data_IF_055110138010
#
_entry.id   IF_055110138010
#
_cell.length_a   1.000
_cell.length_b   1.000
_cell.length_c   1.000
_cell.angle_alpha   90.00
_cell.angle_beta   90.00
_cell.angle_gamma   90.00
#
_symmetry.space_group_name_H-M   'P 1'
#
loop_
_entity.id
_entity.type
_entity.pdbx_description
1 polymer ?
#
# COMPACT_ATOMS: atom_id res chain seq x y z
N UNK A 1 -5.54 -5.67 10.61
CA UNK A 1 -4.28 -5.91 9.41
C UNK A 1 -4.61 -6.58 8.50
N UNK A 2 -4.25 -6.05 7.33
CA UNK A 2 -4.24 -5.89 5.62
C UNK A 2 -4.14 -7.41 5.92
N UNK A 3 -4.34 -8.29 5.12
CA UNK A 3 -3.96 -9.83 4.26
C UNK A 3 -3.67 -10.21 3.04
N UNK A 4 -2.74 -10.96 2.31
CA UNK A 4 -2.96 -11.22 0.91
C UNK A 4 -4.25 -11.35 0.27
N UNK A 5 -4.70 -12.74 1.55
CA UNK A 5 -6.13 -12.72 0.34
C UNK A 5 -6.99 -11.72 0.21
N UNK A 6 -7.12 -10.98 1.56
CA UNK A 6 -8.05 -9.49 1.15
C UNK A 6 -7.67 -8.74 -0.01
N UNK A 7 -6.06 -8.36 0.46
CA UNK A 7 -5.84 -7.55 -1.05
C UNK A 7 -5.67 -8.00 -2.79
N UNK A 8 -6.00 -9.48 -2.51
CA UNK A 8 -6.16 -10.30 -4.01
C UNK A 8 -7.68 -10.05 -4.06
N UNK A 9 -8.91 -10.21 -3.46
CA UNK A 9 -10.06 -10.42 -3.23
C UNK A 9 -10.15 -8.53 -4.09
N UNK A 10 -10.13 -7.90 -3.50
CA UNK A 10 -10.19 -6.32 -3.88
C UNK A 10 -9.56 -5.57 -4.64
N UNK A 11 -8.58 -6.28 -5.47
CA UNK A 11 -7.80 -6.12 -6.90
C UNK A 11 -8.46 -7.06 -7.93
N UNK A 12 -9.24 -7.94 -7.22
CA UNK A 12 -9.73 -8.88 -8.60
C UNK A 12 -8.35 -9.80 -9.16
N UNK A 13 -7.39 -10.15 -7.82
CA UNK A 13 -6.24 -10.98 -8.57
C UNK A 13 -6.03 -12.31 -8.24
N UNK A 14 -7.17 -13.04 -7.54
CA UNK A 14 -7.30 -14.16 -6.95
C UNK A 14 -6.30 -14.84 -7.63
N UNK A 15 -6.31 -15.39 -9.24
CA UNK A 15 -5.77 -16.03 -9.97
C UNK A 15 -4.30 -15.83 -10.06
N UNK A 16 -3.56 -14.71 -9.35
CA UNK A 16 -2.38 -13.86 -9.93
C UNK A 16 -1.57 -14.82 -8.90
N UNK A 17 -0.88 -15.91 -8.95
CA UNK A 17 0.03 -16.32 -7.78
C UNK A 17 1.56 -15.55 -7.88
N UNK A 18 1.64 -15.03 -9.17
CA UNK A 18 2.81 -14.84 -9.53
C UNK A 18 3.40 -13.65 -8.51
N UNK A 19 2.13 -12.56 -8.32
CA UNK A 19 2.10 -11.29 -7.44
C UNK A 19 2.05 -11.80 -5.92
N UNK A 20 2.03 -13.05 -5.67
CA UNK A 20 1.76 -13.16 -3.99
C UNK A 20 3.12 -12.39 -3.28
N UNK A 21 4.27 -13.07 -3.46
CA UNK A 21 5.44 -12.55 -2.44
C UNK A 21 5.38 -10.98 -2.59
N UNK A 22 5.22 -10.41 -4.14
CA UNK A 22 5.21 -8.82 -4.10
C UNK A 22 4.74 -8.15 -2.95
N UNK A 23 3.51 -8.99 -3.15
CA UNK A 23 1.73 -8.30 -2.36
C UNK A 23 2.58 -8.73 -1.08
N UNK A 24 2.87 -9.72 -0.59
CA UNK A 24 3.30 -9.64 0.90
C UNK A 24 4.54 -8.97 1.42
N UNK A 25 5.24 -8.64 0.32
CA UNK A 25 6.30 -7.53 0.80
C UNK A 25 5.76 -6.49 1.04
N UNK A 26 4.76 -5.81 0.05
CA UNK A 26 4.43 -4.43 -0.09
C UNK A 26 3.47 -4.41 1.23
N UNK A 27 2.66 -4.96 1.85
CA UNK A 27 1.28 -4.84 3.02
C UNK A 27 2.32 -4.16 4.57
N UNK A 28 3.11 -5.06 5.15
CA UNK A 28 4.43 -4.01 6.23
C UNK A 28 4.62 -2.82 5.71
N UNK A 29 5.57 -2.71 4.11
CA UNK A 29 5.76 -1.65 4.03
C UNK A 29 4.96 0.08 4.19
N UNK A 30 3.44 -0.96 3.57
CA UNK A 30 2.49 0.13 3.37
C UNK A 30 2.11 0.71 4.46
N UNK A 31 1.97 -0.48 5.59
CA UNK A 31 1.38 -0.11 6.64
C UNK A 31 2.32 0.49 7.22
N UNK A 32 3.37 0.32 7.95
CA UNK A 32 4.63 1.27 8.12
C UNK A 32 3.96 2.83 7.58
N UNK A 33 4.39 3.09 6.25
CA UNK A 33 3.96 4.52 5.66
C UNK A 33 2.64 5.34 6.15
N UNK A 34 1.32 4.39 6.27
CA UNK A 34 0.09 4.80 6.46
C UNK A 34 -0.04 5.31 8.07
N UNK A 35 0.98 4.36 9.01
CA UNK A 35 0.95 4.74 10.42
C UNK A 35 1.91 5.88 10.51
N UNK A 36 2.86 6.16 10.24
CA UNK A 36 3.39 7.34 10.08
C UNK A 36 3.31 8.60 9.14
N UNK A 37 2.32 8.02 8.68
CA UNK A 37 1.89 9.59 8.06
C UNK A 37 0.41 9.87 8.97
N UNK A 38 -0.54 9.37 9.14
CA UNK A 38 -1.32 9.85 10.21
C UNK A 38 -0.94 9.76 11.52
N UNK A 39 0.52 9.70 11.61
CA UNK A 39 0.80 9.80 12.83
C UNK A 39 0.31 8.21 14.34
N UNK A 40 -0.19 7.23 13.88
CA UNK A 40 -0.88 6.45 14.45
C UNK A 40 0.36 5.62 15.27
N UNK A 41 0.25 5.68 16.57
CA UNK A 41 1.00 5.05 17.48
C UNK A 41 0.75 3.30 17.16
N UNK A 42 2.44 2.26 16.95
CA UNK A 42 2.62 1.14 17.24
C UNK A 42 2.04 0.17 17.84
N UNK A 43 1.36 0.70 18.38
CA UNK A 43 0.74 -0.38 19.50
C UNK A 43 -0.68 -0.17 18.77
N UNK A 44 -1.51 0.82 18.17
CA UNK A 44 -2.73 1.31 17.89
C UNK A 44 -3.05 0.14 16.78
N UNK A 45 -4.16 -0.01 16.05
CA UNK A 45 -4.93 -0.39 15.48
C UNK A 45 -4.98 0.27 14.30
N UNK A 46 -4.70 0.35 12.48
CA UNK A 46 -4.86 0.82 11.70
C UNK A 46 -6.47 0.98 11.66
N UNK A 47 -7.10 2.00 11.21
CA UNK A 47 -8.31 2.03 10.86
C UNK A 47 -9.11 1.45 9.93
N UNK A 48 -10.07 0.33 9.54
CA UNK A 48 -10.67 -0.34 8.82
C UNK A 48 -11.27 0.31 7.62
N UNK A 49 -11.44 1.91 7.76
CA UNK A 49 -11.33 2.46 6.55
C UNK A 49 -10.12 2.71 5.73
N UNK A 50 -9.08 2.08 6.51
CA UNK A 50 -7.92 2.81 5.27
C UNK A 50 -7.69 1.12 4.24
N UNK A 51 -8.50 0.16 4.74
CA UNK A 51 -7.81 -0.76 4.13
C UNK A 51 -7.98 -0.50 2.82
N UNK A 52 -9.21 -0.11 1.77
CA UNK A 52 -9.33 0.12 0.35
C UNK A 52 -8.37 0.98 -0.06
N UNK A 53 -7.75 2.37 0.75
CA UNK A 53 -6.48 3.10 0.77
C UNK A 53 -5.24 2.25 0.21
N UNK A 54 -5.11 1.34 1.31
CA UNK A 54 -3.88 0.70 1.41
C UNK A 54 -3.59 -0.17 0.04
N UNK A 55 -5.04 -0.79 -0.49
CA UNK A 55 -5.11 -1.56 -1.38
C UNK A 55 -4.71 -0.92 -2.77
N UNK A 56 -5.23 0.42 -2.79
CA UNK A 56 -4.96 1.12 -4.15
C UNK A 56 -3.38 1.37 -4.06
N UNK A 57 -2.44 1.21 -3.07
CA UNK A 57 -1.49 2.06 -2.98
C UNK A 57 -0.22 0.81 -3.43
N UNK A 58 -1.19 -0.47 -2.74
CA UNK A 58 -0.44 -1.64 -3.72
C UNK A 58 -0.67 -1.46 -4.83
N UNK A 59 -1.49 -1.45 -5.34
CA UNK A 59 -1.93 -1.48 -6.98
C UNK A 59 -1.34 -0.89 -7.71
N UNK A 60 -1.16 0.27 -7.02
CA UNK A 60 -0.45 1.84 -7.46
C UNK A 60 1.22 1.49 -7.95
N UNK A 61 1.47 0.50 -6.89
CA UNK A 61 3.37 0.36 -6.75
C UNK A 61 3.25 -0.81 -7.72
N UNK A 62 2.25 -1.74 -7.80
CA UNK A 62 1.83 -2.98 -8.65
C UNK A 62 2.28 -2.48 -10.37
N UNK A 63 1.39 -2.07 -10.63
CA UNK A 63 1.28 -1.34 -11.79
C UNK A 63 2.50 -0.05 -12.26
N UNK A 64 2.88 0.53 -11.54
CA UNK A 64 4.14 1.28 -11.66
C UNK A 64 5.84 -0.26 -11.83
N UNK A 65 5.64 -0.93 -10.84
CA UNK A 65 6.80 -1.98 -10.98
C UNK A 65 6.69 -2.58 -12.57
N UNK A 66 5.08 -2.91 -12.70
CA UNK A 66 4.59 -3.88 -14.06
C UNK A 66 5.45 -2.72 -15.36
N UNK A 67 5.00 -1.69 -15.09
CA UNK A 67 5.34 -0.40 -16.53
C UNK A 67 6.80 -0.11 -16.15
N UNK A 68 7.62 -0.56 -15.37
CA UNK A 68 9.04 -0.16 -15.44
C UNK A 68 9.92 -1.72 -15.26
N UNK A 69 9.63 -2.99 -15.44
CA UNK A 69 9.55 -3.85 -15.91
C UNK A 69 9.54 -4.18 -16.80
N UNK A 70 8.49 -3.75 -17.86
CA UNK A 70 8.24 -3.73 -19.38
C UNK A 70 9.44 -2.83 -20.03
N UNK A 71 10.07 -1.73 -19.10
CA UNK A 71 11.58 -1.34 -20.13
C UNK A 71 12.64 -1.44 -19.50
N UNK A 72 13.00 -1.82 -18.37
CA UNK A 72 14.53 -2.19 -17.78
C UNK A 72 14.52 -3.54 -17.68
N UNK A 73 15.46 -4.49 -17.95
CA UNK A 73 15.83 -5.76 -18.02
C UNK A 73 16.63 -6.04 -16.76
N UNK A 74 16.64 -5.33 -15.68
CA UNK A 74 17.09 -5.78 -14.56
C UNK A 74 16.63 -4.68 -13.40
N UNK A 75 15.90 -5.19 -12.69
CA UNK A 75 14.97 -5.03 -11.64
C UNK A 75 15.05 -4.37 -10.39
N UNK A 76 15.93 -3.53 -10.35
CA UNK A 76 15.64 -2.72 -8.61
C UNK A 76 14.50 -2.44 -8.67
N UNK A 77 13.68 -2.97 -7.29
CA UNK A 77 12.58 -2.54 -6.97
C UNK A 77 12.22 -0.97 -6.23
N UNK A 78 11.87 -0.02 -6.98
CA UNK A 78 11.92 1.34 -6.68
C UNK A 78 10.06 1.23 -6.01
N UNK A 79 10.36 1.76 -4.70
CA UNK A 79 8.98 1.67 -4.38
C UNK A 79 8.60 3.24 -4.27
N UNK A 80 7.43 3.03 -4.87
CA UNK A 80 6.91 5.02 -4.95
C UNK A 80 6.10 5.31 -3.80
N UNK A 81 6.39 6.35 -3.48
CA UNK A 81 5.98 7.45 -1.81
C UNK A 81 5.20 8.25 -2.64
N UNK A 82 5.20 9.03 -3.73
CA UNK A 82 4.47 9.65 -4.52
C UNK A 82 2.80 9.59 -5.20
N UNK A 83 1.88 8.90 -4.41
CA UNK A 83 0.43 8.89 -4.49
C UNK A 83 -0.26 10.24 -5.07
N UNK A 84 -1.33 9.26 -6.08
CA UNK A 84 -2.04 10.84 -6.77
C UNK A 84 -2.99 11.37 -5.32
N UNK A 85 -3.49 12.56 -5.23
CA UNK A 85 -4.14 13.21 -4.60
C UNK A 85 -5.20 12.58 -3.99
N UNK A 86 -5.92 11.66 -4.68
CA UNK A 86 -7.23 10.72 -4.40
C UNK A 86 -6.93 9.82 -3.30
N UNK A 87 -5.81 9.27 -3.17
CA UNK A 87 -5.34 8.52 -2.11
C UNK A 87 -4.99 9.34 -0.38
N UNK A 88 -4.24 10.35 -0.81
CA UNK A 88 -3.88 11.00 0.17
C UNK A 88 -5.42 11.56 0.92
N UNK A 89 -6.16 11.72 0.00
CA UNK A 89 -7.51 12.63 0.64
C UNK A 89 -8.44 11.53 1.60
N UNK A 90 -8.23 10.55 1.00
CA UNK A 90 -8.88 9.35 2.21
C UNK A 90 -7.69 9.13 3.64
N UNK A 91 -6.53 9.33 3.75
CA UNK A 91 -5.53 9.38 4.19
C UNK A 91 -5.90 10.56 5.70
N UNK A 92 -6.14 11.65 4.69
CA UNK A 92 -6.14 12.84 5.46
C UNK A 92 -6.99 13.18 6.55
N UNK A 93 -8.16 12.34 6.36
CA UNK A 93 -8.83 12.31 7.40
C UNK A 93 -8.94 11.49 9.00
N UNK A 94 -7.48 10.92 8.70
CA UNK A 94 -7.37 10.38 10.04
C UNK A 94 -6.24 10.99 10.58
N UNK A 95 -5.59 11.89 10.01
CA UNK A 95 -4.51 12.32 10.55
C UNK A 95 -4.91 12.57 11.92
N UNK A 96 -3.57 12.78 12.76
CA UNK A 96 -3.51 13.09 14.26
C UNK A 96 -2.44 13.88 14.46
N UNK A 97 -3.16 15.09 15.27
CA UNK A 97 -2.07 16.56 15.75
C UNK A 97 -1.34 15.40 16.13
N UNK A 98 0.33 15.68 16.00
CA UNK A 98 1.31 15.30 16.30
C UNK A 98 1.84 16.02 17.83
N UNK A 99 1.13 15.53 19.18
CA UNK A 99 1.70 16.61 19.98
C UNK A 99 2.81 16.11 20.45
N UNK A 100 3.95 17.36 20.44
CA UNK A 100 5.16 17.56 20.33
C UNK A 100 5.48 17.55 21.54
#
# INVERSE_FOLDING_TARGET
MLSLQKVKTLLQLENEESLNSYIETMIPIIEDFVRDYINLPKDEEIPTGLEMTMCKMIEFNLNDAGTKRRKIKDVDIEFNTDYPSNIYKSLNKYIRLRML
#
